data_IF_710940787754
#
_entry.id   IF_710940787754
#
_cell.length_a   1.000
_cell.length_b   1.000
_cell.length_c   1.000
_cell.angle_alpha   90.00
_cell.angle_beta   90.00
_cell.angle_gamma   90.00
#
_symmetry.space_group_name_H-M   'P 1'
#
loop_
_entity.id
_entity.type
_entity.pdbx_description
1 polymer ?
#
# COMPACT_ATOMS: atom_id res chain seq x y z
N UNK A 1 -17.00 -12.18 15.40
CA UNK A 1 -16.22 -12.36 13.67
C UNK A 1 -16.37 -10.81 13.56
N UNK A 2 -15.08 -10.16 12.68
CA UNK A 2 -15.20 -9.04 12.49
C UNK A 2 -16.12 -9.22 10.86
N UNK A 3 -17.25 -8.09 10.48
CA UNK A 3 -18.11 -8.27 9.15
C UNK A 3 -17.25 -8.85 8.30
N UNK A 4 -17.27 -9.08 7.50
CA UNK A 4 -16.92 -9.31 5.92
C UNK A 4 -16.45 -7.74 5.58
N UNK A 5 -16.75 -6.59 5.43
CA UNK A 5 -16.15 -5.74 4.94
C UNK A 5 -14.79 -5.21 5.90
N UNK A 6 -15.07 -5.08 6.86
CA UNK A 6 -13.93 -4.40 8.08
C UNK A 6 -13.08 -5.67 7.91
N UNK A 7 -13.11 -6.84 8.03
CA UNK A 7 -11.68 -8.35 7.14
C UNK A 7 -11.61 -7.67 6.24
N UNK A 8 -12.30 -7.22 5.16
CA UNK A 8 -11.74 -7.10 3.70
C UNK A 8 -10.70 -6.18 3.70
N UNK A 9 -11.18 -4.74 4.39
CA UNK A 9 -10.43 -3.82 4.85
C UNK A 9 -9.12 -4.03 5.45
N UNK A 10 -9.17 -4.60 6.73
CA UNK A 10 -7.93 -5.07 6.73
C UNK A 10 -6.84 -5.61 6.29
N UNK A 11 -7.86 -6.56 5.15
CA UNK A 11 -7.00 -7.61 4.95
C UNK A 11 -5.79 -6.42 3.09
N UNK A 12 -6.73 -5.76 2.89
CA UNK A 12 -6.37 -4.73 1.61
C UNK A 12 -5.24 -3.82 2.80
N UNK A 13 -5.28 -3.19 3.82
CA UNK A 13 -4.01 -2.59 4.54
C UNK A 13 -2.59 -3.39 4.60
N UNK A 14 -3.09 -4.47 4.40
CA UNK A 14 -1.96 -5.56 4.52
C UNK A 14 -1.20 -5.73 3.48
N UNK A 15 -2.17 -5.93 2.17
CA UNK A 15 -1.34 -6.17 1.36
C UNK A 15 -0.91 -4.49 0.59
N UNK A 16 -1.06 -3.56 1.09
CA UNK A 16 -0.64 -2.02 0.77
C UNK A 16 0.32 -1.70 1.83
N UNK A 17 0.70 -2.26 2.90
CA UNK A 17 2.19 -2.29 3.47
C UNK A 17 3.03 -3.08 2.70
N UNK A 18 2.81 -4.59 2.70
CA UNK A 18 3.81 -5.23 1.84
C UNK A 18 4.23 -5.43 0.31
N UNK A 19 3.26 -4.49 0.02
CA UNK A 19 3.82 -4.07 -1.57
C UNK A 19 4.51 -3.14 -1.70
N UNK A 20 3.87 -2.15 -0.40
CA UNK A 20 4.86 -0.35 -0.34
C UNK A 20 6.43 -1.19 0.18
N UNK A 21 6.75 -2.29 1.04
CA UNK A 21 7.88 -2.74 1.61
C UNK A 21 8.72 -3.19 0.44
N UNK A 22 8.16 -4.11 -0.30
CA UNK A 22 8.83 -4.95 -1.60
C UNK A 22 9.23 -3.50 -2.84
N UNK A 23 8.35 -2.86 -3.29
CA UNK A 23 8.67 -1.54 -3.74
C UNK A 23 10.39 -0.61 -3.34
N UNK A 24 10.17 -0.53 -1.99
CA UNK A 24 11.06 0.57 -1.44
C UNK A 24 12.33 -0.43 -0.95
N UNK A 25 12.30 -1.80 -0.98
CA UNK A 25 13.17 -2.79 -0.37
C UNK A 25 14.11 -3.09 -1.94
N UNK A 26 13.23 -3.49 -3.24
CA UNK A 26 13.80 -4.43 -3.96
C UNK A 26 13.52 -3.68 -5.48
N UNK A 27 12.29 -3.34 -5.59
CA UNK A 27 11.78 -2.81 -7.21
C UNK A 27 12.34 -1.93 -7.30
N UNK A 28 13.01 -0.69 -6.60
CA UNK A 28 13.60 0.19 -7.15
C UNK A 28 14.89 0.05 -6.91
N UNK A 29 15.68 -0.69 -6.37
CA UNK A 29 17.14 -1.64 -6.61
C UNK A 29 16.86 -1.81 -8.31
N UNK A 30 16.38 -2.84 -8.41
CA UNK A 30 16.13 -3.39 -9.86
C UNK A 30 16.06 -2.55 -11.01
N UNK A 31 15.22 -1.50 -10.55
CA UNK A 31 14.87 -0.44 -11.38
C UNK A 31 15.97 0.62 -11.78
N UNK A 32 17.05 0.27 -11.39
CA UNK A 32 18.22 1.18 -11.58
C UNK A 32 18.62 1.81 -12.40
N UNK A 33 18.69 0.92 -13.61
CA UNK A 33 19.00 1.84 -15.15
C UNK A 33 17.39 2.07 -16.26
N UNK A 34 16.39 2.22 -15.65
CA UNK A 34 15.21 2.21 -16.28
C UNK A 34 14.53 4.16 -15.26
N UNK A 35 14.67 4.77 -16.18
CA UNK A 35 13.94 6.24 -15.73
C UNK A 35 12.77 6.15 -15.74
N UNK A 36 12.11 5.26 -16.37
CA UNK A 36 10.65 5.57 -16.43
C UNK A 36 10.29 4.89 -15.47
N UNK A 37 10.39 3.20 -15.12
CA UNK A 37 10.69 2.46 -13.84
C UNK A 37 10.42 2.79 -12.90
N UNK A 38 11.69 3.96 -12.52
CA UNK A 38 12.06 4.56 -11.19
C UNK A 38 10.64 5.70 -11.09
N UNK A 39 10.41 6.22 -11.93
CA UNK A 39 9.52 7.32 -11.51
C UNK A 39 7.94 6.99 -11.19
N UNK A 40 7.49 5.56 -12.09
CA UNK A 40 6.69 4.62 -11.97
C UNK A 40 6.65 4.28 -10.41
N UNK A 41 7.34 3.37 -10.30
CA UNK A 41 7.65 3.17 -8.84
C UNK A 41 7.69 4.14 -7.75
N UNK A 42 8.30 5.69 -8.08
CA UNK A 42 8.17 6.60 -6.82
C UNK A 42 6.91 7.16 -6.80
N UNK A 43 5.95 7.46 -8.14
CA UNK A 43 4.65 7.64 -8.09
C UNK A 43 3.49 6.79 -7.01
N UNK A 44 3.87 5.28 -7.54
CA UNK A 44 3.43 4.09 -6.79
C UNK A 44 3.73 4.00 -5.24
N UNK A 45 4.73 4.49 -4.77
CA UNK A 45 4.98 4.72 -3.07
C UNK A 45 3.97 5.76 -2.90
N UNK A 46 4.24 6.62 -3.41
CA UNK A 46 3.05 8.16 -2.65
C UNK A 46 1.56 7.31 -2.73
N UNK A 47 0.94 6.53 -3.82
CA UNK A 47 -0.67 6.41 -4.01
C UNK A 47 -0.40 5.33 -2.85
N UNK A 48 0.39 4.34 -2.40
CA UNK A 48 0.30 3.02 -1.53
C UNK A 48 -0.08 4.11 0.01
N UNK A 49 0.98 5.23 0.18
CA UNK A 49 0.69 5.82 1.34
C UNK A 49 -0.25 6.22 1.83
N UNK A 50 -0.67 6.74 0.54
CA UNK A 50 -2.57 7.46 0.56
C UNK A 50 -3.10 6.81 0.84
N UNK A 51 -3.60 5.25 0.03
CA UNK A 51 -4.74 4.44 0.48
C UNK A 51 -4.41 3.35 2.01
N UNK A 52 -2.74 3.22 2.93
CA UNK A 52 -2.62 2.85 3.55
C UNK A 52 -3.54 4.25 5.23
N UNK A 53 -3.29 5.28 5.00
CA UNK A 53 -4.23 6.29 5.36
C UNK A 53 -5.55 6.45 5.33
N UNK A 54 -5.82 6.30 4.06
CA UNK A 54 -7.25 6.41 3.93
C UNK A 54 -7.83 4.93 4.61
N UNK A 55 -6.96 3.62 4.16
CA UNK A 55 -7.75 2.87 5.00
C UNK A 55 -7.55 2.48 6.49
N UNK A 56 -6.66 3.14 7.21
CA UNK A 56 -6.74 2.91 8.30
C UNK A 56 -7.39 4.01 9.06
N UNK A 57 -8.22 5.30 8.34
CA UNK A 57 -9.25 6.27 8.75
C UNK A 57 -10.62 5.10 8.84
N UNK A 58 -10.69 4.72 7.17
CA UNK A 58 -11.92 3.53 6.92
C UNK A 58 -12.03 2.52 8.33
N UNK A 59 -11.20 1.86 8.31
CA UNK A 59 -11.43 0.31 9.38
C UNK A 59 -11.64 1.39 10.92
N UNK A 60 -11.13 2.75 11.52
CA UNK A 60 -11.49 3.09 12.51
C UNK A 60 -12.59 3.71 12.72
N UNK A 61 -13.40 4.10 11.13
CA UNK A 61 -14.80 4.29 11.74
C UNK A 61 -15.61 3.07 11.64
N UNK A 62 -15.06 1.81 11.11
CA UNK A 62 -15.76 0.51 11.25
C UNK A 62 -15.75 -0.58 12.50
N UNK A 63 -14.65 0.22 13.39
CA UNK A 63 -14.14 -1.21 14.45
C UNK A 63 -14.70 -0.09 15.72
N UNK A 64 -15.59 0.97 15.52
CA UNK A 64 -16.49 2.01 16.10
C UNK A 64 -18.13 1.58 17.05
#
# INVERSE_FOLDING_TARGET
MLDNNTYNLMMQLTEEHKSLWRIKSDYMKDANKSKEAKAFWTKMVKDKENHIKELAVLIKKHMK
#
